data_IF_832015887328
#
_entry.id   IF_832015887328
#
_cell.length_a   1.000
_cell.length_b   1.000
_cell.length_c   1.000
_cell.angle_alpha   90.00
_cell.angle_beta   90.00
_cell.angle_gamma   90.00
#
_symmetry.space_group_name_H-M   'P 1'
#
loop_
_entity.id
_entity.type
_entity.pdbx_description
1 polymer ?
#
# COMPACT_ATOMS: atom_id res chain seq x y z
N UNK A 1 1.19 25.24 -13.42
CA UNK A 1 1.35 24.19 -14.72
C UNK A 1 2.32 23.06 -13.57
N UNK A 2 3.56 23.22 -12.99
CA UNK A 2 3.97 22.13 -11.92
C UNK A 2 2.87 21.36 -10.85
N UNK A 3 2.38 22.17 -10.26
CA UNK A 3 1.18 21.65 -9.42
C UNK A 3 0.22 20.52 -9.81
N UNK A 4 -0.29 20.54 -11.29
CA UNK A 4 -0.87 19.52 -12.18
C UNK A 4 -0.38 18.46 -11.96
N UNK A 5 0.91 18.04 -12.64
CA UNK A 5 1.72 16.87 -12.35
C UNK A 5 1.54 16.05 -11.12
N UNK A 6 1.99 17.13 -10.00
CA UNK A 6 1.36 16.43 -8.86
C UNK A 6 -0.17 15.84 -8.62
N UNK A 7 -0.90 16.71 -8.82
CA UNK A 7 -2.31 16.46 -8.82
C UNK A 7 -2.92 14.82 -9.60
N UNK A 8 -2.07 15.24 -10.45
CA UNK A 8 -2.11 13.99 -11.30
C UNK A 8 -1.93 12.70 -11.16
N UNK A 9 -0.62 12.42 -9.98
CA UNK A 9 -0.04 11.64 -9.53
C UNK A 9 -1.17 11.25 -8.57
N UNK A 10 -1.80 11.82 -7.97
CA UNK A 10 -2.48 11.76 -6.68
C UNK A 10 -4.12 11.22 -7.10
N UNK A 11 -4.34 12.02 -8.34
CA UNK A 11 -5.43 11.62 -8.53
C UNK A 11 -5.46 10.03 -9.57
N UNK A 12 -4.32 9.38 -9.81
CA UNK A 12 -4.23 8.67 -10.50
C UNK A 12 -4.25 7.58 -9.84
N UNK A 13 -4.33 7.33 -8.04
CA UNK A 13 -4.52 6.45 -7.07
C UNK A 13 -6.24 6.71 -6.43
N UNK A 14 -7.01 5.87 -6.64
CA UNK A 14 -8.60 6.00 -6.47
C UNK A 14 -8.89 5.14 -4.97
N UNK A 15 -9.17 5.63 -4.17
CA UNK A 15 -9.34 6.05 -2.78
C UNK A 15 -10.44 4.67 -2.69
N UNK A 16 -10.18 3.59 -2.11
CA UNK A 16 -11.10 2.55 -2.22
C UNK A 16 -11.74 1.74 -0.67
N UNK A 17 -12.70 1.18 -0.36
CA UNK A 17 -12.61 0.54 1.36
C UNK A 17 -11.72 -0.38 0.89
N UNK A 18 -11.57 -0.58 2.48
CA UNK A 18 -10.45 -2.25 2.39
C UNK A 18 -11.39 -3.97 2.29
N UNK A 19 -12.63 -3.53 2.33
CA UNK A 19 -13.46 -4.84 2.22
C UNK A 19 -13.68 -5.08 0.59
N UNK A 20 -13.35 -4.38 -0.45
CA UNK A 20 -12.90 -4.15 -2.12
C UNK A 20 -11.46 -4.67 -2.49
N UNK A 21 -10.80 -4.95 -1.33
CA UNK A 21 -9.72 -5.38 -1.81
C UNK A 21 -9.49 -7.07 -1.78
N UNK A 22 -10.46 -8.08 -1.39
CA UNK A 22 -10.36 -9.07 -1.55
C UNK A 22 -10.77 -9.91 -2.97
N UNK A 23 -11.92 -8.64 -3.39
CA UNK A 23 -12.47 -9.29 -5.23
C UNK A 23 -10.92 -8.81 -5.86
N UNK A 24 -9.88 -8.44 -5.66
CA UNK A 24 -9.33 -7.15 -6.68
C UNK A 24 -8.10 -9.07 -6.88
N UNK A 25 -7.92 -8.46 -8.11
CA UNK A 25 -6.38 -9.89 -8.60
C UNK A 25 -5.12 -8.88 -8.86
N UNK A 26 -4.05 -9.40 -8.11
CA UNK A 26 -2.63 -8.84 -7.90
C UNK A 26 -1.64 -9.43 -8.98
N UNK A 27 -1.35 -9.21 -10.15
CA UNK A 27 -0.01 -9.73 -10.66
C UNK A 27 1.22 -9.61 -9.63
N UNK A 28 1.80 -10.35 -10.23
CA UNK A 28 3.14 -10.95 -9.20
C UNK A 28 4.31 -10.44 -9.67
N UNK A 29 4.72 -9.44 -10.39
CA UNK A 29 5.49 -8.51 -10.38
C UNK A 29 5.23 -7.37 -9.45
N UNK A 30 6.77 -6.74 -9.17
CA UNK A 30 6.74 -5.91 -8.58
C UNK A 30 6.62 -3.96 -8.90
N UNK A 31 5.73 -3.53 -8.95
CA UNK A 31 5.67 -2.21 -8.77
C UNK A 31 6.69 -1.28 -8.82
N UNK A 32 7.71 -1.44 -7.99
CA UNK A 32 8.89 -0.97 -8.31
C UNK A 32 10.19 -1.71 -8.68
N UNK A 33 10.46 -0.43 -9.33
CA UNK A 33 11.88 -1.28 -9.85
C UNK A 33 13.64 -1.17 -9.18
N UNK A 34 13.32 -0.32 -8.42
CA UNK A 34 15.00 0.71 -8.18
C UNK A 34 14.65 -0.49 -6.65
N UNK A 35 16.07 -1.03 -6.41
CA UNK A 35 16.30 -1.83 -4.82
C UNK A 35 16.22 -0.52 -3.65
N UNK A 36 16.51 0.50 -3.83
CA UNK A 36 16.87 1.28 -2.77
C UNK A 36 14.85 1.72 -2.55
N UNK A 37 14.22 2.26 -3.27
CA UNK A 37 12.86 1.99 -3.25
C UNK A 37 12.31 0.76 -2.48
N UNK A 38 13.05 -0.41 -2.80
CA UNK A 38 12.11 -1.73 -2.56
C UNK A 38 12.58 -1.78 -0.99
N UNK A 39 13.95 -1.59 -0.76
CA UNK A 39 14.12 -1.61 0.84
C UNK A 39 13.45 -0.41 1.71
N UNK A 40 13.46 0.80 0.97
CA UNK A 40 12.43 1.73 1.65
C UNK A 40 11.16 1.36 2.11
N UNK A 41 10.61 0.59 1.05
CA UNK A 41 9.29 0.33 1.11
C UNK A 41 9.09 -0.54 2.39
N UNK A 42 9.99 -1.29 2.61
CA UNK A 42 10.19 -2.66 3.34
C UNK A 42 10.54 -2.31 5.56
N UNK A 43 11.33 -0.86 5.03
CA UNK A 43 11.21 -0.03 6.25
C UNK A 43 9.86 0.54 6.40
N UNK A 44 9.50 1.30 5.59
CA UNK A 44 8.58 1.86 6.04
C UNK A 44 7.03 0.78 6.35
N UNK A 45 6.78 -0.42 5.77
CA UNK A 45 5.92 -1.32 6.14
C UNK A 45 6.37 -1.30 8.24
N UNK A 46 7.94 -2.24 8.64
CA UNK A 46 7.66 -2.29 9.39
C UNK A 46 7.75 -1.33 10.34
N UNK A 47 7.58 -0.18 9.90
CA UNK A 47 7.48 1.26 11.08
C UNK A 47 6.15 1.01 11.25
N UNK A 48 5.10 0.98 10.31
CA UNK A 48 3.46 1.25 9.86
C UNK A 48 3.20 0.04 11.19
N UNK A 49 3.75 -1.08 10.90
CA UNK A 49 3.10 -2.10 11.46
C UNK A 49 3.61 -1.88 12.86
N UNK A 50 4.43 -1.28 13.86
CA UNK A 50 4.86 -0.60 14.86
C UNK A 50 3.73 0.44 15.44
N UNK A 51 3.46 1.47 14.51
CA UNK A 51 2.46 2.48 14.75
C UNK A 51 1.18 1.90 14.70
N UNK A 52 0.55 1.01 13.99
CA UNK A 52 -0.63 0.04 13.99
C UNK A 52 -0.75 -0.68 15.39
N UNK A 53 0.22 -1.42 15.87
CA UNK A 53 0.89 -2.45 17.16
C UNK A 53 0.36 -1.42 18.55
N UNK A 54 1.22 -0.31 18.42
CA UNK A 54 1.37 0.31 19.70
C UNK A 54 -0.07 1.47 19.87
N UNK A 55 -0.24 2.21 18.63
CA UNK A 55 -1.31 3.37 18.70
C UNK A 55 -2.51 2.95 17.72
N UNK A 56 -2.48 1.96 16.97
CA UNK A 56 -3.86 1.84 16.27
C UNK A 56 -4.00 2.65 15.08
N UNK A 57 -2.31 3.42 14.62
CA UNK A 57 -2.74 4.73 13.95
C UNK A 57 -3.41 3.96 12.28
N UNK A 58 -3.90 4.60 11.44
CA UNK A 58 -4.11 4.34 10.76
C UNK A 58 -3.21 5.12 9.66
N UNK A 59 -3.08 4.30 8.19
CA UNK A 59 -1.81 5.03 7.22
C UNK A 59 -2.72 4.65 5.91
N UNK A 60 -2.07 5.37 4.92
CA UNK A 60 -2.24 5.25 3.62
C UNK A 60 -1.31 4.86 2.81
N UNK A 61 -2.14 3.59 2.15
CA UNK A 61 -1.21 2.56 1.28
C UNK A 61 -1.89 2.89 -0.20
N UNK A 62 -0.53 3.21 -0.57
CA UNK A 62 -0.71 3.16 -2.16
C UNK A 62 -0.30 1.84 -3.07
N UNK A 63 -0.95 1.35 -3.75
CA UNK A 63 -0.74 0.09 -4.35
C UNK A 63 -1.24 -0.10 -5.92
N UNK A 64 -1.40 -1.26 -6.20
CA UNK A 64 -1.51 -1.23 -7.93
C UNK A 64 -2.41 -3.49 -8.10
N UNK A 65 -3.34 -3.09 -8.40
CA UNK A 65 -4.39 -4.63 -9.09
C UNK A 65 -3.93 -4.13 -10.36
N UNK A 66 -4.55 -5.38 -11.14
CA UNK A 66 -4.28 -5.50 -12.83
C UNK A 66 -5.08 -4.53 -13.26
N UNK A 67 -5.77 -3.82 -12.57
CA UNK A 67 -6.73 -3.10 -13.73
C UNK A 67 -6.13 -1.25 -13.48
N UNK A 68 -5.92 -1.22 -11.86
CA UNK A 68 -5.14 0.61 -11.51
C UNK A 68 -5.22 0.52 -10.51
N UNK A 69 -4.28 1.96 -10.15
CA UNK A 69 -4.12 2.10 -9.16
C UNK A 69 -4.58 2.92 -7.85
N UNK A 70 -5.05 1.98 -6.02
CA UNK A 70 -5.33 2.22 -5.94
C UNK A 70 -5.12 2.56 -4.33
N UNK A 71 -5.82 3.22 -3.43
CA UNK A 71 -5.27 3.84 -2.41
C UNK A 71 -6.15 3.39 -1.32
N UNK A 72 -5.79 3.13 -0.17
CA UNK A 72 -6.45 2.29 1.19
C UNK A 72 -6.12 3.43 2.58
N UNK A 73 -6.60 3.64 3.57
CA UNK A 73 -6.84 3.77 4.47
C UNK A 73 -6.82 2.84 5.74
N UNK A 74 -6.00 2.43 6.58
CA UNK A 74 -6.33 1.15 7.47
C UNK A 74 -5.31 1.53 8.32
N UNK A 75 -5.41 0.76 9.09
CA UNK A 75 -4.43 0.22 10.75
C UNK A 75 -3.68 -1.52 9.73
N UNK A 76 -2.25 -1.25 9.63
CA UNK A 76 -1.48 -2.74 9.30
C UNK A 76 -1.43 -3.19 10.55
N UNK A 77 -2.19 -4.60 10.45
CA UNK A 77 -1.67 -5.95 11.64
C UNK A 77 -0.72 -6.62 11.31
N UNK A 78 -0.34 -6.68 10.39
CA UNK A 78 1.17 -8.08 10.26
C UNK A 78 2.04 -7.36 8.92
N UNK A 79 3.10 -8.02 8.74
CA UNK A 79 3.75 -7.66 7.90
C UNK A 79 4.72 -9.18 7.61
N UNK A 80 4.50 -9.63 6.61
CA UNK A 80 5.40 -10.97 6.22
C UNK A 80 6.31 -10.54 4.75
N UNK A 81 6.89 -11.53 4.76
CA UNK A 81 7.91 -11.01 3.31
C UNK A 81 7.04 -10.64 2.45
N UNK A 82 6.26 -11.39 2.20
CA UNK A 82 5.07 -11.04 0.71
C UNK A 82 3.93 -10.70 0.63
N UNK A 83 3.52 -10.32 2.12
CA UNK A 83 1.87 -9.88 2.48
C UNK A 83 1.77 -9.09 3.69
N UNK A 84 0.94 -7.93 3.12
CA UNK A 84 0.79 -7.18 4.06
C UNK A 84 -0.84 -7.13 4.63
N UNK A 85 -1.08 -7.47 5.85
CA UNK A 85 -2.11 -7.94 6.64
C UNK A 85 -2.61 -6.94 7.15
N UNK A 86 -4.10 -6.17 6.86
CA UNK A 86 -4.52 -4.62 7.51
C UNK A 86 -5.50 -5.59 8.58
N UNK A 87 -6.51 -4.60 9.15
CA UNK A 87 -6.92 -4.49 10.14
C UNK A 87 -8.38 -5.81 9.00
N UNK A 88 -8.80 -6.44 10.02
CA UNK A 88 -10.22 -7.31 9.51
C UNK A 88 -9.28 -8.63 8.49
N UNK A 89 -8.09 -8.89 8.94
CA UNK A 89 -7.46 -9.92 7.60
C UNK A 89 -7.42 -9.79 6.17
N UNK A 90 -7.65 -8.42 5.92
CA UNK A 90 -7.42 -7.97 4.57
C UNK A 90 -6.03 -7.73 4.35
N UNK A 91 -5.61 -8.84 2.91
CA UNK A 91 -4.40 -8.72 2.62
C UNK A 91 -4.05 -8.24 0.63
N UNK A 92 -2.94 -7.45 1.31
CA UNK A 92 -2.27 -6.99 0.06
C UNK A 92 -0.79 -7.40 -0.16
N UNK A 93 -0.74 -8.51 -1.38
CA UNK A 93 0.78 -8.17 -1.76
C UNK A 93 1.34 -7.33 -1.68
N UNK A 94 2.90 -7.32 -0.81
CA UNK A 94 3.82 -6.65 -0.79
C UNK A 94 4.61 -5.88 -1.85
N UNK A 95 4.64 -6.83 -2.86
CA UNK A 95 5.34 -6.35 -4.31
C UNK A 95 4.29 -5.47 -5.00
N UNK A 96 2.67 -5.20 -4.80
CA UNK A 96 2.10 -4.15 -5.33
C UNK A 96 1.95 -3.07 -4.69
N UNK A 97 2.63 -2.89 -3.60
CA UNK A 97 2.47 -1.30 -2.99
C UNK A 97 3.61 -0.46 -3.50
N UNK A 98 3.37 0.47 -3.78
CA UNK A 98 3.91 1.73 -4.22
C UNK A 98 4.67 2.79 -3.30
N UNK A 99 3.44 2.76 -2.12
CA UNK A 99 4.08 3.44 -0.96
C UNK A 99 3.35 3.51 0.01
N UNK A 100 3.52 4.23 1.30
CA UNK A 100 2.88 4.38 2.40
C UNK A 100 3.09 5.68 3.01
N UNK A 101 2.36 6.31 3.49
CA UNK A 101 2.29 7.61 4.24
C UNK A 101 1.56 7.62 5.67
#
# INVERSE_FOLDING_TARGET
MINLTNKTMNAAFELIDKELIASLNFPKSDVLEDKEDISGRKNDLDRALSLGNLEHVKIKIYFEDDMSKKMVETTIWGVTDSRVILKQGVVIPVNRIHKIV
#
